data_IF_956878288585
#
_entry.id   IF_956878288585
#
_cell.length_a   1.000
_cell.length_b   1.000
_cell.length_c   1.000
_cell.angle_alpha   90.00
_cell.angle_beta   90.00
_cell.angle_gamma   90.00
#
_symmetry.space_group_name_H-M   'P 1'
#
loop_
_entity.id
_entity.type
_entity.pdbx_description
1 polymer ?
#
# COMPACT_ATOMS: atom_id res chain seq x y z
N UNK A 1 -14.86 -1.95 -6.06
CA UNK A 1 -14.48 -2.62 -5.05
C UNK A 1 -12.79 -2.60 -5.28
N UNK A 2 -12.33 -2.17 -3.92
CA UNK A 2 -10.85 -2.50 -4.38
C UNK A 2 -10.31 -3.43 -3.62
N UNK A 3 -9.21 -3.97 -4.14
CA UNK A 3 -8.53 -5.41 -3.33
C UNK A 3 -6.79 -4.50 -2.96
N UNK A 4 -7.40 -4.83 -1.62
CA UNK A 4 -5.96 -4.31 -0.87
C UNK A 4 -4.90 -5.36 -0.44
N UNK A 5 -3.66 -5.06 -0.52
CA UNK A 5 -2.64 -5.82 0.13
C UNK A 5 -2.05 -5.13 1.37
N UNK A 6 -1.43 -5.97 2.41
CA UNK A 6 -1.08 -5.26 3.24
C UNK A 6 0.20 -6.42 3.04
N UNK A 7 1.45 -5.61 3.56
CA UNK A 7 2.63 -6.27 3.77
C UNK A 7 3.47 -5.54 4.93
N UNK A 8 3.67 -6.22 6.28
CA UNK A 8 3.65 -6.06 7.40
C UNK A 8 4.03 -6.99 8.34
N UNK A 9 5.71 -7.52 8.93
CA UNK A 9 5.76 -8.70 9.63
C UNK A 9 5.06 -8.26 10.60
N UNK A 10 4.61 -7.05 11.67
CA UNK A 10 3.97 -7.45 12.97
C UNK A 10 2.70 -7.47 12.79
N UNK A 11 2.02 -8.33 13.50
CA UNK A 11 1.20 -9.24 13.15
C UNK A 11 -0.03 -8.22 14.21
N UNK A 12 0.42 -8.09 14.93
CA UNK A 12 -0.53 -6.76 15.91
C UNK A 12 -1.33 -5.62 14.88
N UNK A 13 0.02 -4.79 14.48
CA UNK A 13 0.00 -3.73 13.83
C UNK A 13 -1.12 -4.28 12.58
N UNK A 14 -0.58 -5.30 11.89
CA UNK A 14 -1.35 -5.62 10.46
C UNK A 14 -3.08 -6.17 10.83
N UNK A 15 -3.12 -6.74 12.28
CA UNK A 15 -4.76 -7.25 12.37
C UNK A 15 -5.29 -5.85 12.93
N UNK A 16 -4.93 -4.65 13.53
CA UNK A 16 -4.95 -3.56 13.62
C UNK A 16 -5.40 -2.67 12.13
N UNK A 17 -4.86 -2.43 11.17
CA UNK A 17 -4.65 -1.84 9.92
C UNK A 17 -5.91 -2.60 9.26
N UNK A 18 -6.02 -3.56 9.81
CA UNK A 18 -7.22 -4.65 8.55
C UNK A 18 -8.60 -4.65 9.18
N UNK A 19 -8.48 -4.08 10.73
CA UNK A 19 -9.74 -3.80 11.18
C UNK A 19 -10.31 -1.87 11.34
N UNK A 20 -9.30 -1.44 10.84
CA UNK A 20 -9.54 0.09 10.74
C UNK A 20 -9.98 -0.18 9.48
N UNK A 21 -9.57 -0.38 8.24
CA UNK A 21 -9.98 -0.64 6.88
C UNK A 21 -11.25 -0.78 6.86
N UNK A 22 -11.76 -1.72 7.09
CA UNK A 22 -12.78 -3.11 7.39
C UNK A 22 -13.68 -1.80 7.74
N UNK A 23 -13.60 -1.51 8.60
CA UNK A 23 -14.69 -0.45 9.60
C UNK A 23 -14.91 0.79 9.33
N UNK A 24 -14.05 1.04 8.21
CA UNK A 24 -14.46 2.38 7.30
C UNK A 24 -15.08 1.98 5.85
N UNK A 25 -13.93 0.98 5.13
CA UNK A 25 -14.46 0.31 4.20
C UNK A 25 -14.65 -1.16 3.73
N UNK A 26 -15.83 -1.62 4.43
CA UNK A 26 -16.12 -3.12 4.72
C UNK A 26 -16.32 -3.97 3.17
N UNK A 27 -16.54 -2.92 1.85
CA UNK A 27 -16.57 -3.63 0.55
C UNK A 27 -14.95 -4.25 0.19
N UNK A 28 -14.10 -3.52 0.69
CA UNK A 28 -12.48 -3.67 0.55
C UNK A 28 -11.99 -5.36 0.83
N UNK A 29 -11.42 -5.90 -0.09
CA UNK A 29 -10.89 -7.21 -0.61
C UNK A 29 -9.45 -6.67 0.66
N UNK A 30 -8.88 -7.69 1.77
CA UNK A 30 -7.72 -7.26 2.48
C UNK A 30 -7.05 -8.54 2.12
N UNK A 31 -5.84 -8.72 1.50
CA UNK A 31 -4.79 -10.10 1.42
C UNK A 31 -3.68 -9.39 2.55
N UNK A 32 -2.69 -10.14 3.37
CA UNK A 32 -1.76 -10.26 4.17
C UNK A 32 -0.52 -11.02 3.62
N UNK A 33 0.52 -10.30 3.70
CA UNK A 33 1.61 -10.89 3.64
C UNK A 33 2.46 -10.09 4.45
N UNK A 34 3.31 -11.14 5.58
CA UNK A 34 4.36 -10.53 6.58
C UNK A 34 5.61 -10.32 6.14
N UNK A 35 5.67 -10.64 4.64
CA UNK A 35 7.50 -10.00 4.25
C UNK A 35 7.59 -10.28 2.87
N UNK A 36 8.33 -10.17 1.79
CA UNK A 36 8.53 -9.75 0.62
C UNK A 36 8.55 -11.78 0.06
N UNK A 37 8.71 -12.72 1.10
CA UNK A 37 9.11 -13.91 0.03
C UNK A 37 7.58 -14.44 -0.54
N UNK A 38 6.38 -14.65 -0.84
CA UNK A 38 5.79 -14.53 -1.25
C UNK A 38 4.74 -13.70 -2.28
N UNK A 39 5.77 -11.98 -1.88
CA UNK A 39 4.68 -10.86 -2.73
C UNK A 39 4.17 -11.05 -3.88
N UNK A 40 5.33 -11.73 -4.48
CA UNK A 40 5.11 -10.97 -6.20
C UNK A 40 3.86 -12.43 -6.29
N UNK A 41 3.94 -13.38 -5.99
CA UNK A 41 3.27 -14.68 -6.46
C UNK A 41 1.76 -14.24 -5.78
N UNK A 42 1.47 -13.43 -4.71
CA UNK A 42 0.38 -12.63 -3.99
C UNK A 42 -0.09 -12.28 -5.42
N UNK A 43 0.85 -11.01 -5.70
CA UNK A 43 0.27 -9.91 -6.47
C UNK A 43 -0.57 -10.62 -7.31
N UNK A 44 -0.06 -11.57 -8.16
CA UNK A 44 0.29 -12.02 -9.41
C UNK A 44 -1.34 -13.06 -9.28
N UNK A 45 -1.48 -13.23 -8.58
CA UNK A 45 -2.45 -14.21 -8.11
C UNK A 45 -3.85 -13.26 -7.80
N UNK A 46 -3.70 -11.91 -6.54
CA UNK A 46 -5.06 -11.18 -6.09
C UNK A 46 -4.98 -10.06 -6.68
N UNK A 47 -4.17 -9.29 -7.65
CA UNK A 47 -4.37 -8.42 -8.41
C UNK A 47 -4.98 -7.22 -7.84
N UNK A 48 -4.14 -6.88 -6.62
CA UNK A 48 -4.11 -5.63 -5.43
C UNK A 48 -3.73 -4.37 -6.33
N UNK A 49 -5.10 -3.44 -6.51
CA UNK A 49 -4.93 -2.14 -6.77
C UNK A 49 -4.33 -0.88 -5.67
N UNK A 50 -4.06 -1.57 -4.20
CA UNK A 50 -3.30 -1.07 -3.49
C UNK A 50 -2.26 -1.34 -2.53
N UNK A 51 -1.02 -1.28 -2.29
CA UNK A 51 -0.66 -1.68 -1.35
C UNK A 51 0.14 -1.23 -0.46
N UNK A 52 -0.29 -1.80 1.29
CA UNK A 52 0.86 -0.84 1.75
C UNK A 52 1.65 -1.94 2.19
N UNK A 53 3.11 -0.73 2.32
CA UNK A 53 4.31 -1.12 2.75
C UNK A 53 5.25 -1.11 3.57
N UNK A 54 5.71 -1.50 4.47
CA UNK A 54 6.63 -1.31 5.87
C UNK A 54 8.04 -1.18 5.12
N UNK A 55 8.76 -0.46 5.19
CA UNK A 55 10.13 -0.42 5.48
C UNK A 55 10.81 -1.18 5.55
N UNK A 56 10.62 -1.71 6.86
CA UNK A 56 11.61 -2.66 7.63
C UNK A 56 11.04 -4.09 8.00
N UNK A 57 10.98 -5.21 6.45
CA UNK A 57 10.81 -6.19 6.97
C UNK A 57 11.99 -7.44 7.01
N UNK A 58 11.92 -8.45 7.68
CA UNK A 58 12.47 -9.82 7.66
C UNK A 58 12.71 -9.87 5.88
N UNK A 59 14.56 -10.46 5.24
CA UNK A 59 15.02 -10.76 4.27
C UNK A 59 14.82 -9.12 3.54
N UNK A 60 13.99 -8.72 2.45
CA UNK A 60 14.33 -7.79 1.66
C UNK A 60 13.38 -6.62 1.85
N UNK A 61 14.21 -5.20 1.88
CA UNK A 61 13.77 -4.22 2.11
C UNK A 61 12.51 -3.73 1.48
N UNK A 62 10.94 -3.07 2.21
CA UNK A 62 10.35 -2.52 1.34
C UNK A 62 10.41 -1.55 0.60
N UNK A 63 11.33 -1.12 0.77
CA UNK A 63 11.97 0.27 -0.16
C UNK A 63 12.64 -0.51 -1.64
N UNK A 64 13.22 -1.87 -1.92
CA UNK A 64 13.16 -2.48 -2.62
C UNK A 64 12.34 -3.22 -3.33
N UNK A 65 11.38 -3.72 -2.23
CA UNK A 65 10.09 -4.16 -2.95
C UNK A 65 9.00 -3.55 -3.93
N UNK A 66 9.14 -2.29 -3.34
CA UNK A 66 8.22 -1.08 -3.51
C UNK A 66 8.99 -0.80 -5.09
N UNK A 67 10.31 -0.40 -5.37
CA UNK A 67 11.10 -0.71 -6.43
C UNK A 67 10.72 -1.82 -7.85
N UNK A 68 10.43 -2.82 -7.19
CA UNK A 68 10.01 -4.01 -7.90
C UNK A 68 8.52 -4.04 -8.51
N UNK A 69 7.90 -3.43 -7.49
CA UNK A 69 6.73 -3.44 -7.62
C UNK A 69 6.03 -2.21 -8.60
N UNK A 70 6.49 -1.38 -8.70
CA UNK A 70 6.38 0.28 -9.82
C UNK A 70 7.12 -0.36 -11.25
N UNK A 71 7.86 -0.49 -11.33
CA UNK A 71 8.58 -1.37 -12.22
C UNK A 71 8.01 -1.99 -13.51
N UNK A 72 7.33 -2.96 -12.39
CA UNK A 72 6.63 -4.25 -13.39
C UNK A 72 5.19 -4.07 -12.98
N UNK A 73 4.26 -3.44 -12.46
CA UNK A 73 3.28 -2.97 -12.05
C UNK A 73 2.78 -1.44 -11.70
N UNK A 74 3.07 -0.31 -12.22
CA UNK A 74 3.10 1.05 -12.61
C UNK A 74 1.93 1.44 -11.63
N UNK A 75 0.84 0.70 -12.33
CA UNK A 75 -1.08 1.33 -11.99
C UNK A 75 -0.83 0.88 -10.70
N UNK A 76 -0.23 -0.13 -9.93
CA UNK A 76 -0.55 -0.23 -8.50
C UNK A 76 -0.37 1.00 -7.53
N UNK A 77 -1.41 1.12 -6.67
CA UNK A 77 -0.84 2.41 -6.04
C UNK A 77 -0.33 1.75 -4.41
N UNK A 78 0.84 2.02 -4.03
CA UNK A 78 1.69 1.99 -2.97
C UNK A 78 2.44 2.96 -1.96
N UNK A 79 1.42 2.76 -1.01
CA UNK A 79 1.35 3.82 0.38
C UNK A 79 2.34 2.70 1.10
N UNK A 80 3.66 3.63 1.46
CA UNK A 80 4.73 3.16 2.35
C UNK A 80 4.16 3.66 3.83
N UNK A 81 4.18 2.31 4.88
CA UNK A 81 3.62 2.91 6.31
C UNK A 81 4.65 2.56 7.38
N UNK A 82 4.96 3.32 7.58
CA UNK A 82 6.70 2.65 8.24
C UNK A 82 6.41 3.81 10.05
N UNK A 83 7.28 3.07 10.61
CA UNK A 83 7.45 3.77 12.13
C UNK A 83 8.88 5.00 12.02
N UNK A 84 9.17 5.07 10.97
CA UNK A 84 10.50 6.00 10.93
C UNK A 84 10.53 6.89 10.22
N UNK A 85 9.81 8.04 10.76
CA UNK A 85 10.05 9.38 9.95
C UNK A 85 11.20 10.01 10.20
N UNK A 86 12.55 9.77 8.94
CA UNK A 86 13.60 10.00 8.89
C UNK A 86 13.41 10.44 7.60
N UNK A 87 14.45 12.00 7.37
CA UNK A 87 14.58 12.38 5.90
C UNK A 87 15.25 11.75 5.07
N UNK A 88 15.98 11.04 5.31
CA UNK A 88 16.48 9.44 4.15
C UNK A 88 15.93 8.50 3.78
N UNK A 89 14.46 8.45 5.00
CA UNK A 89 13.50 7.29 4.47
C UNK A 89 12.45 7.69 3.24
N UNK A 90 12.60 8.91 3.66
CA UNK A 90 11.46 9.79 3.02
C UNK A 90 12.21 9.87 1.24
N UNK A 91 13.19 10.22 1.23
CA UNK A 91 13.83 10.67 0.20
C UNK A 91 13.94 9.34 -0.48
N UNK A 92 14.20 8.25 0.24
CA UNK A 92 14.32 6.77 -0.95
C UNK A 92 12.98 6.19 -1.02
N UNK A 93 11.78 6.93 0.23
CA UNK A 93 10.38 6.32 -0.66
C UNK A 93 10.46 7.22 -2.03
N UNK A 94 10.93 8.24 -2.06
CA UNK A 94 10.21 8.99 -3.57
C UNK A 94 11.23 8.27 -4.80
N UNK A 95 12.47 7.98 -4.47
CA UNK A 95 13.49 6.99 -5.21
C UNK A 95 13.16 5.90 -5.58
N UNK A 96 11.81 5.45 -4.75
CA UNK A 96 11.37 4.22 -5.13
C UNK A 96 10.12 4.40 -5.95
N UNK A 97 9.71 5.22 -6.31
CA UNK A 97 8.46 5.81 -6.74
C UNK A 97 6.94 5.30 -6.33
N UNK A 98 7.20 5.25 -4.83
CA UNK A 98 5.60 4.77 -3.99
C UNK A 98 4.97 6.16 -4.15
N UNK A 99 3.76 6.02 -3.92
CA UNK A 99 2.32 7.08 -4.47
C UNK A 99 2.37 7.63 -3.32
N UNK A 100 2.66 7.21 -1.97
CA UNK A 100 2.42 7.94 -0.54
C UNK A 100 3.58 7.21 0.33
N UNK A 101 3.78 8.27 1.32
CA UNK A 101 4.28 8.08 3.11
C UNK A 101 3.78 8.62 3.74
N UNK A 102 3.60 7.23 4.93
CA UNK A 102 2.68 8.27 5.80
C UNK A 102 3.72 7.19 7.10
N UNK A 103 3.68 7.70 8.11
CA UNK A 103 4.02 7.10 9.25
C UNK A 103 2.94 6.66 10.61
N UNK A 104 3.54 5.16 11.06
CA UNK A 104 2.33 4.83 11.38
C UNK A 104 1.85 5.06 12.77
N UNK A 105 2.31 6.28 13.32
CA UNK A 105 1.40 6.70 14.30
C UNK A 105 0.86 8.70 14.16
N UNK A 106 0.52 8.36 12.73
CA UNK A 106 -0.27 9.25 12.59
C UNK A 106 -1.77 9.13 12.84
N UNK A 107 -2.45 10.26 13.46
CA UNK A 107 -3.97 10.04 13.48
C UNK A 107 -4.47 9.00 12.40
N UNK A 108 -5.46 8.57 12.99
CA UNK A 108 -6.31 7.83 11.67
C UNK A 108 -7.29 8.50 11.09
N UNK A 109 -8.04 9.08 11.42
CA UNK A 109 -8.56 10.20 10.58
C UNK A 109 -8.26 10.30 9.36
N UNK A 110 -6.59 10.86 9.49
CA UNK A 110 -5.71 11.57 8.54
C UNK A 110 -5.57 10.22 7.25
N UNK A 111 -4.61 8.97 8.09
CA UNK A 111 -5.05 7.66 7.57
C UNK A 111 -6.18 7.59 6.67
N UNK A 112 -7.24 7.78 7.03
CA UNK A 112 -8.43 7.12 6.31
C UNK A 112 -9.13 8.43 5.24
N UNK A 113 -8.60 9.60 5.61
CA UNK A 113 -8.89 10.55 4.57
C UNK A 113 -7.85 9.81 3.36
N UNK A 114 -6.22 9.85 3.69
CA UNK A 114 -5.79 9.34 2.44
C UNK A 114 -6.39 8.40 2.15
N UNK A 115 -6.66 7.15 2.66
CA UNK A 115 -7.21 6.02 1.36
C UNK A 115 -8.43 6.24 0.82
N UNK A 116 -9.39 7.25 1.48
CA UNK A 116 -10.69 7.82 0.70
C UNK A 116 -10.50 8.35 -0.68
N UNK A 117 -9.07 8.95 -0.55
CA UNK A 117 -8.83 9.59 -1.58
C UNK A 117 -8.25 8.61 -2.66
N UNK A 118 -7.39 8.18 -2.16
CA UNK A 118 -6.54 6.76 -3.58
C UNK A 118 -8.20 6.12 -4.02
N UNK A 119 -8.83 5.73 -3.11
CA UNK A 119 -9.68 5.07 -3.69
C UNK A 119 -10.86 5.30 -4.51
N UNK A 120 -11.02 6.93 -4.08
CA UNK A 120 -11.83 7.70 -5.25
C UNK A 120 -11.04 8.09 -6.56
N UNK A 121 -9.84 8.19 -6.49
CA UNK A 121 -8.62 8.36 -7.42
C UNK A 121 -8.98 6.65 -8.78
N UNK A 122 -8.76 5.68 -8.12
CA UNK A 122 -9.11 4.52 -8.22
C UNK A 122 -10.09 3.99 -8.84
N UNK A 123 -11.35 4.75 -8.32
CA UNK A 123 -12.58 4.10 -9.10
C UNK A 123 -12.83 5.09 -10.01
N UNK A 124 -11.96 6.61 -10.46
CA UNK A 124 -12.55 7.43 -11.78
C UNK A 124 -11.54 7.00 -12.26
N UNK A 125 -10.61 6.32 -12.52
CA UNK A 125 -9.67 5.53 -13.54
C UNK A 125 -10.46 4.45 -14.10
N UNK A 126 -10.96 3.40 -13.20
CA UNK A 126 -11.76 2.52 -13.49
C UNK A 126 -13.25 2.70 -14.29
N UNK A 127 -13.78 4.01 -14.01
CA UNK A 127 -15.02 3.98 -14.70
C UNK A 127 -15.32 5.20 -15.44
N UNK A 128 -14.07 5.79 -15.63
CA UNK A 128 -13.93 6.57 -16.79
C UNK A 128 -13.14 6.18 -17.80
N UNK A 129 -14.34 6.18 -19.21
CA UNK A 129 -13.46 5.64 -20.34
C UNK A 129 -12.40 6.63 -20.87
N UNK A 130 -11.08 5.92 -21.19
CA UNK A 130 -10.06 6.62 -21.85
C UNK A 130 -10.71 7.45 -22.94
N UNK A 131 -10.44 9.21 -22.80
CA UNK A 131 -11.14 9.69 -23.49
C UNK A 131 -10.17 9.50 -24.68
N UNK A 132 -10.35 9.07 -25.84
CA UNK A 132 -9.41 9.15 -26.95
C UNK A 132 -9.26 10.52 -27.22
N UNK A 133 -8.08 10.98 -27.16
CA UNK A 133 -7.07 12.34 -27.55
C UNK A 133 -6.73 12.43 -28.64
#
# INVERSE_FOLDING_TARGET
MCKTLIVEDNATFRQMLKEVLHARFPMMEIAEEPDGSELFRRIDAFHPALVFMDIRLPGESGLELVKKIKRDHPEIVVVILTSYDLPEYRQAAEQSKANHFMTKDSPTQRFLTLVESILEDIHSHVIQPKIPS
#
